data_IF_204969044427
#
_entry.id   IF_204969044427
#
_cell.length_a   1.000
_cell.length_b   1.000
_cell.length_c   1.000
_cell.angle_alpha   90.00
_cell.angle_beta   90.00
_cell.angle_gamma   90.00
#
_symmetry.space_group_name_H-M   'P 1'
#
loop_
_entity.id
_entity.type
_entity.pdbx_description
1 polymer ?
#
# COMPACT_ATOMS: atom_id res chain seq x y z
N UNK A 1 3.94 -23.41 18.54
CA UNK A 1 3.08 -22.63 18.33
C UNK A 1 3.84 -22.28 16.78
N UNK A 2 3.01 -21.96 15.47
CA UNK A 2 3.18 -21.58 14.51
C UNK A 2 3.60 -20.08 14.63
N UNK A 3 4.59 -19.51 13.69
CA UNK A 3 4.84 -18.18 13.46
C UNK A 3 3.48 -17.35 13.04
N UNK A 4 3.68 -16.47 13.68
CA UNK A 4 1.94 -15.50 13.03
C UNK A 4 2.82 -15.30 11.26
N UNK A 5 1.68 -15.57 10.70
CA UNK A 5 1.69 -15.33 9.03
C UNK A 5 2.20 -13.89 9.15
N UNK A 6 2.89 -13.11 8.22
CA UNK A 6 2.89 -11.58 7.82
C UNK A 6 2.31 -11.54 6.92
N UNK A 7 1.72 -10.47 6.09
CA UNK A 7 1.31 -9.70 4.82
C UNK A 7 1.73 -8.35 4.53
N UNK A 8 3.30 -8.48 4.09
CA UNK A 8 3.73 -7.07 3.85
C UNK A 8 2.62 -6.30 2.66
N UNK A 9 1.98 -5.21 3.10
CA UNK A 9 1.15 -4.26 1.97
C UNK A 9 1.92 -3.50 1.55
N UNK A 10 3.20 -3.28 1.48
CA UNK A 10 3.86 -2.27 0.59
C UNK A 10 5.05 -3.48 0.28
N UNK A 11 5.82 -3.36 -1.04
CA UNK A 11 6.70 -3.91 -1.54
C UNK A 11 6.74 -3.54 -3.03
N UNK A 12 7.53 -3.56 -3.33
CA UNK A 12 8.84 -3.26 -5.22
C UNK A 12 8.97 -4.75 -5.29
N UNK A 13 9.10 -5.11 -6.37
CA UNK A 13 9.72 -5.56 -7.64
C UNK A 13 9.75 -4.97 -9.11
N UNK A 14 10.66 -5.60 -9.66
CA UNK A 14 10.72 -5.89 -11.04
C UNK A 14 11.87 -5.96 -11.82
N UNK A 15 11.89 -5.61 -13.31
CA UNK A 15 13.28 -6.36 -14.04
C UNK A 15 14.09 -5.21 -14.76
N UNK A 16 13.84 -3.78 -14.47
CA UNK A 16 13.83 -2.66 -14.71
C UNK A 16 14.68 -1.73 -13.51
N UNK A 17 14.11 -2.27 -12.37
CA UNK A 17 14.17 -1.45 -11.14
C UNK A 17 13.84 -2.25 -9.94
N UNK A 18 14.88 -2.31 -9.05
CA UNK A 18 14.72 -3.27 -7.90
C UNK A 18 15.01 -4.50 -8.34
N UNK A 19 14.60 -5.34 -7.14
CA UNK A 19 15.04 -6.78 -7.84
C UNK A 19 13.65 -7.81 -8.38
N UNK A 20 14.11 -8.70 -9.33
CA UNK A 20 13.04 -9.72 -10.03
C UNK A 20 12.61 -10.44 -8.77
N UNK A 21 11.40 -11.02 -9.01
CA UNK A 21 10.34 -11.94 -7.60
C UNK A 21 11.24 -12.99 -7.71
N UNK A 22 12.11 -13.66 -8.63
CA UNK A 22 13.31 -14.69 -7.65
C UNK A 22 14.09 -14.23 -6.72
N UNK A 23 14.33 -13.22 -6.08
CA UNK A 23 15.11 -12.44 -5.33
C UNK A 23 14.51 -12.20 -3.94
N UNK A 24 13.21 -11.54 -4.61
CA UNK A 24 12.08 -11.06 -2.94
C UNK A 24 11.64 -12.40 -2.66
N UNK A 25 11.24 -13.15 -3.09
CA UNK A 25 10.91 -14.65 -2.76
C UNK A 25 11.35 -15.18 -1.68
N UNK A 26 12.67 -15.67 -1.80
CA UNK A 26 13.56 -16.02 -0.61
C UNK A 26 13.71 -15.17 0.84
N UNK A 27 13.65 -13.56 0.65
CA UNK A 27 13.72 -13.20 1.54
C UNK A 27 11.92 -13.05 2.31
N UNK A 28 11.32 -13.26 1.65
CA UNK A 28 9.55 -13.49 2.02
C UNK A 28 9.72 -14.55 2.97
N UNK A 29 10.16 -15.64 2.33
CA UNK A 29 10.09 -17.13 2.77
C UNK A 29 10.89 -16.79 4.41
N UNK A 30 12.36 -16.66 4.09
CA UNK A 30 13.26 -16.33 5.44
C UNK A 30 12.67 -15.80 6.47
N UNK A 31 11.83 -14.77 6.33
CA UNK A 31 11.00 -13.68 7.52
C UNK A 31 9.69 -13.53 7.37
N UNK A 32 8.98 -15.21 6.78
CA UNK A 32 7.67 -15.50 7.63
C UNK A 32 6.54 -14.52 6.37
N UNK A 33 6.86 -13.87 5.77
CA UNK A 33 6.25 -13.00 5.02
C UNK A 33 5.55 -14.17 3.74
N UNK A 34 3.96 -14.47 4.01
CA UNK A 34 3.00 -15.23 3.56
C UNK A 34 2.71 -14.90 1.97
N UNK A 35 2.20 -13.17 2.22
CA UNK A 35 1.76 -12.90 1.02
C UNK A 35 2.57 -11.13 0.84
N UNK A 36 2.40 -10.63 -0.07
CA UNK A 36 2.91 -9.14 -0.51
C UNK A 36 1.87 -8.84 -1.61
N UNK A 37 2.20 -7.39 -0.90
CA UNK A 37 1.62 -6.41 -2.03
C UNK A 37 2.55 -5.61 -2.62
N UNK A 38 2.69 -6.09 -4.21
CA UNK A 38 3.63 -5.35 -4.90
C UNK A 38 2.94 -3.89 -5.76
N UNK A 39 3.58 -3.09 -5.30
CA UNK A 39 3.38 -1.40 -5.89
C UNK A 39 4.20 -1.23 -6.88
N UNK A 40 3.51 -0.69 -8.20
CA UNK A 40 4.41 -0.12 -9.06
C UNK A 40 5.63 1.26 -8.44
N UNK A 41 6.56 1.12 -9.31
CA UNK A 41 7.23 2.44 -8.91
C UNK A 41 7.21 3.65 -9.60
N UNK A 42 7.56 4.54 -8.99
CA UNK A 42 7.29 6.09 -9.26
C UNK A 42 8.29 6.37 -10.44
N UNK A 43 7.57 6.76 -12.23
CA UNK A 43 8.34 6.96 -13.09
C UNK A 43 8.06 5.35 -14.12
N UNK A 44 7.62 3.93 -13.64
CA UNK A 44 7.36 3.04 -14.45
C UNK A 44 5.78 3.04 -14.52
N UNK A 45 5.48 2.93 -15.89
CA UNK A 45 4.09 2.69 -16.24
C UNK A 45 3.59 1.74 -16.85
N UNK A 46 4.47 0.84 -17.23
CA UNK A 46 4.55 -0.87 -17.79
C UNK A 46 4.46 -1.49 -16.38
N UNK A 47 3.29 -1.78 -16.15
CA UNK A 47 2.61 -2.89 -15.03
C UNK A 47 2.73 -4.33 -15.14
N UNK A 48 2.75 -4.80 -16.36
CA UNK A 48 2.73 -6.24 -17.17
C UNK A 48 3.69 -7.05 -16.37
N UNK A 49 4.78 -6.70 -15.66
CA UNK A 49 5.87 -7.72 -14.64
C UNK A 49 4.55 -8.03 -13.35
N UNK A 50 4.29 -7.22 -12.97
CA UNK A 50 3.49 -7.39 -11.65
C UNK A 50 1.98 -8.33 -12.04
N UNK A 51 1.86 -7.70 -13.17
CA UNK A 51 0.04 -8.08 -13.77
C UNK A 51 0.54 -9.57 -13.34
N UNK A 52 1.64 -10.10 -14.13
CA UNK A 52 2.00 -11.28 -14.40
C UNK A 52 1.98 -12.13 -13.15
N UNK A 53 2.84 -11.76 -12.74
CA UNK A 53 2.92 -12.12 -10.57
C UNK A 53 1.46 -12.47 -10.34
N UNK A 54 0.84 -11.01 -9.98
CA UNK A 54 -0.35 -11.59 -9.60
C UNK A 54 -1.51 -12.93 -9.80
N UNK A 55 -1.38 -12.85 -11.68
CA UNK A 55 -1.70 -13.52 -12.18
C UNK A 55 -1.47 -15.19 -12.18
N UNK A 56 -0.03 -15.35 -11.83
CA UNK A 56 0.24 -16.26 -11.56
C UNK A 56 0.49 -17.06 -10.10
N UNK A 57 0.30 -16.26 -9.23
CA UNK A 57 0.54 -16.33 -7.84
C UNK A 57 -0.59 -15.84 -6.22
N UNK A 58 -1.68 -15.57 -7.19
CA UNK A 58 -2.85 -14.41 -6.58
C UNK A 58 -3.09 -14.71 -5.11
N UNK A 59 -2.76 -15.91 -4.28
CA UNK A 59 -2.81 -16.32 -2.98
C UNK A 59 -1.37 -15.18 -2.43
N UNK A 60 -0.52 -14.90 -3.22
CA UNK A 60 0.96 -14.65 -3.00
C UNK A 60 1.39 -12.96 -3.03
N UNK A 61 0.85 -12.63 -4.02
CA UNK A 61 0.54 -11.37 -4.66
C UNK A 61 -0.54 -10.71 -4.92
N UNK A 62 -0.47 -9.24 -4.49
CA UNK A 62 -1.55 -8.48 -4.78
C UNK A 62 -0.56 -7.02 -5.70
N UNK A 63 -1.90 -6.50 -6.26
CA UNK A 63 -0.68 -5.75 -7.61
C UNK A 63 -1.52 -4.01 -6.95
N UNK A 64 -0.51 -3.17 -6.76
CA UNK A 64 -1.19 -1.89 -7.39
C UNK A 64 -0.25 -1.16 -8.67
N UNK A 65 -0.96 -0.65 -9.25
CA UNK A 65 -0.47 -0.43 -10.83
C UNK A 65 -0.25 1.16 -10.88
N UNK A 66 0.11 1.99 -11.78
CA UNK A 66 0.79 3.24 -11.74
C UNK A 66 0.28 3.67 -13.14
N UNK A 67 -0.16 4.94 -13.14
CA UNK A 67 -0.17 5.64 -14.69
C UNK A 67 0.89 6.45 -14.76
N UNK A 68 0.93 7.19 -16.15
CA UNK A 68 1.73 8.82 -15.98
C UNK A 68 0.55 9.49 -16.15
N UNK A 69 0.33 9.94 -14.95
CA UNK A 69 -0.86 11.08 -14.69
C UNK A 69 -1.28 12.51 -15.23
N UNK A 70 0.01 12.65 -15.68
CA UNK A 70 0.30 13.51 -16.91
C UNK A 70 -0.04 13.49 -18.41
N UNK A 71 0.24 12.29 -18.42
CA UNK A 71 -0.46 11.50 -19.73
C UNK A 71 -2.53 12.09 -20.46
N UNK A 72 -2.39 12.51 -21.69
CA UNK A 72 -4.01 12.86 -21.73
C UNK A 72 -4.71 11.55 -21.87
N UNK A 73 -3.99 10.57 -22.22
CA UNK A 73 -4.45 8.69 -21.96
C UNK A 73 -4.57 8.46 -20.34
N UNK A 74 -4.14 8.96 -19.33
CA UNK A 74 -4.15 8.52 -18.21
C UNK A 74 -5.35 7.90 -17.46
N UNK A 75 -6.85 8.36 -18.26
CA UNK A 75 -7.70 7.81 -17.19
C UNK A 75 -7.91 6.40 -18.62
N UNK A 76 -7.77 6.31 -19.71
CA UNK A 76 -7.89 5.19 -20.79
C UNK A 76 -6.79 4.25 -19.78
N UNK A 77 -5.32 4.35 -19.83
CA UNK A 77 -4.41 3.57 -19.04
C UNK A 77 -4.81 2.92 -18.11
N UNK A 78 -5.64 3.64 -16.94
CA UNK A 78 -5.98 3.23 -15.57
C UNK A 78 -7.60 2.45 -16.30
N UNK A 79 -8.19 2.37 -17.10
CA UNK A 79 -9.34 1.64 -17.49
C UNK A 79 -8.78 -0.01 -17.69
N UNK A 80 -7.51 0.55 -18.95
CA UNK A 80 -6.90 -0.88 -18.99
C UNK A 80 -6.13 -1.77 -18.25
N UNK A 81 -5.44 -0.98 -17.26
CA UNK A 81 -5.29 -2.14 -16.52
C UNK A 81 -6.17 -2.59 -15.38
N UNK A 82 -7.12 -2.10 -15.05
CA UNK A 82 -8.51 -2.41 -14.50
C UNK A 82 -8.83 -3.53 -15.49
N UNK A 83 -8.86 -3.85 -16.56
CA UNK A 83 -9.95 -5.15 -17.55
C UNK A 83 -8.55 -6.09 -17.11
N UNK A 84 -8.16 -6.39 -17.10
CA UNK A 84 -6.91 -6.71 -16.79
C UNK A 84 -6.96 -8.07 -15.62
N UNK A 85 -7.93 -7.47 -14.66
CA UNK A 85 -8.13 -8.30 -13.66
C UNK A 85 -7.27 -8.44 -12.39
N UNK A 86 -6.12 -8.31 -12.53
CA UNK A 86 -5.40 -8.57 -11.86
C UNK A 86 -4.84 -7.25 -10.44
N UNK A 87 -5.28 -6.45 -10.95
CA UNK A 87 -4.87 -4.84 -9.73
C UNK A 87 -6.19 -5.02 -9.01
N UNK A 88 -5.82 -4.58 -7.77
CA UNK A 88 -6.82 -4.00 -6.53
C UNK A 88 -6.32 -2.93 -6.22
N UNK A 89 -5.70 -2.19 -6.78
CA UNK A 89 -5.42 -0.83 -6.11
C UNK A 89 -4.37 0.22 -7.59
N UNK A 90 -4.45 1.07 -7.12
CA UNK A 90 -3.83 2.14 -7.85
C UNK A 90 -2.64 3.32 -6.69
N UNK A 91 -1.66 3.55 -7.28
CA UNK A 91 -0.63 3.99 -6.79
C UNK A 91 -0.71 5.71 -7.02
N UNK A 92 -0.95 7.24 -6.24
CA UNK A 92 -0.75 8.12 -6.67
C UNK A 92 0.48 8.92 -5.82
N UNK A 93 1.15 10.21 -6.20
CA UNK A 93 1.61 10.67 -5.30
C UNK A 93 0.78 11.63 -4.60
N UNK A 94 0.65 12.05 -3.70
CA UNK A 94 -0.36 13.08 -2.41
C UNK A 94 -0.92 14.41 -3.53
N UNK A 95 0.29 14.85 -3.77
CA UNK A 95 0.15 16.20 -4.92
C UNK A 95 -1.24 16.08 -6.25
N UNK A 96 -1.02 14.83 -6.72
CA UNK A 96 -2.00 14.74 -7.70
C UNK A 96 -3.71 14.78 -7.28
N UNK A 97 -3.72 14.50 -6.07
CA UNK A 97 -5.06 15.07 -5.49
C UNK A 97 -5.60 16.41 -5.67
N UNK A 98 -4.63 17.58 -6.22
CA UNK A 98 -4.70 18.57 -5.59
C UNK A 98 -4.89 18.98 -7.44
N UNK A 99 -4.33 18.36 -8.05
CA UNK A 99 -3.90 18.52 -9.34
C UNK A 99 -4.99 17.75 -10.81
N UNK A 100 -5.35 15.98 -10.11
CA UNK A 100 -5.91 15.56 -10.76
C UNK A 100 -6.94 14.59 -10.67
N UNK A 101 -7.70 15.64 -9.78
CA UNK A 101 -8.63 14.80 -8.70
C UNK A 101 -9.74 14.41 -9.68
N UNK A 102 -10.28 14.16 -10.99
CA UNK A 102 -10.79 13.21 -11.64
C UNK A 102 -10.23 12.15 -11.77
N UNK A 103 -9.25 11.74 -11.54
CA UNK A 103 -8.27 10.60 -12.11
C UNK A 103 -8.41 9.48 -10.57
N UNK A 104 -8.49 10.26 -9.45
CA UNK A 104 -8.90 10.05 -8.03
C UNK A 104 -10.12 9.15 -7.83
N UNK A 105 -11.50 10.47 -8.55
CA UNK A 105 -12.74 10.02 -8.50
C UNK A 105 -13.12 8.74 -9.51
N UNK A 106 -12.51 8.92 -10.89
CA UNK A 106 -12.62 7.53 -11.44
C UNK A 106 -12.16 6.34 -11.17
N UNK A 107 -10.94 6.28 -10.44
CA UNK A 107 -10.41 4.89 -9.72
C UNK A 107 -10.95 4.50 -8.61
N UNK A 108 -12.03 5.54 -7.74
CA UNK A 108 -12.74 5.21 -6.88
C UNK A 108 -14.19 4.42 -7.24
N UNK A 109 -14.62 4.77 -8.37
CA UNK A 109 -15.78 4.36 -9.33
C UNK A 109 -15.28 3.00 -9.58
N UNK A 110 -14.13 2.99 -10.34
CA UNK A 110 -14.01 1.28 -10.68
C UNK A 110 -13.85 0.58 -9.20
N UNK A 111 -13.60 1.19 -7.90
CA UNK A 111 -13.53 0.24 -6.83
C UNK A 111 -12.34 0.09 -6.56
N UNK A 112 -10.86 0.36 -6.78
CA UNK A 112 -9.69 0.39 -6.72
C UNK A 112 -9.54 1.27 -5.08
N UNK A 113 -8.23 0.42 -4.00
CA UNK A 113 -7.67 0.99 -3.30
C UNK A 113 -6.59 2.18 -3.98
N UNK A 114 -6.35 3.13 -3.24
CA UNK A 114 -5.56 4.32 -3.35
C UNK A 114 -3.89 4.23 -2.56
N UNK A 115 -3.67 3.65 -3.19
CA UNK A 115 -1.72 3.51 -1.93
C UNK A 115 -1.32 5.35 -2.49
N UNK A 116 -1.45 6.10 -1.30
CA UNK A 116 -0.78 7.12 -1.87
C UNK A 116 0.71 7.69 -1.34
N UNK A 117 1.69 7.85 -1.99
CA UNK A 117 2.47 8.17 -1.65
C UNK A 117 3.25 9.72 -0.87
N UNK A 118 3.82 9.56 0.17
CA UNK A 118 4.54 10.74 0.62
C UNK A 118 5.12 11.76 0.22
N UNK A 119 5.37 12.57 0.30
CA UNK A 119 5.38 13.45 1.43
C UNK A 119 3.61 13.74 1.67
N UNK A 120 2.95 14.44 2.32
CA UNK A 120 2.23 14.44 2.98
C UNK A 120 1.56 16.35 3.71
N UNK A 121 2.06 17.39 2.56
CA UNK A 121 2.15 18.76 3.00
C UNK A 121 0.42 19.15 3.76
N UNK A 122 0.39 20.36 4.23
CA UNK A 122 -0.95 20.55 4.85
C UNK A 122 -2.22 20.62 3.74
N UNK A 123 -2.01 21.29 2.35
CA UNK A 123 -2.55 21.13 1.25
C UNK A 123 -3.52 19.97 0.65
N UNK A 124 -2.62 18.80 0.93
CA UNK A 124 -2.65 17.60 0.66
C UNK A 124 -3.45 16.82 1.40
N UNK A 125 -2.96 17.13 2.49
CA UNK A 125 -3.55 16.45 3.78
C UNK A 125 -5.24 16.70 3.48
N UNK A 126 -5.20 18.14 3.60
CA UNK A 126 -6.50 18.63 3.57
C UNK A 126 -7.48 18.08 2.60
N UNK A 127 -6.77 17.90 1.50
CA UNK A 127 -7.91 17.58 0.10
C UNK A 127 -8.20 16.10 -0.09
N UNK A 128 -6.71 15.53 0.87
CA UNK A 128 -7.51 13.83 1.36
C UNK A 128 -8.37 13.21 2.01
N UNK A 129 -8.24 14.22 3.07
CA UNK A 129 -9.25 14.18 3.86
C UNK A 129 -11.06 14.54 3.58
N UNK A 130 -10.81 15.32 2.73
CA UNK A 130 -11.89 15.85 1.62
C UNK A 130 -12.32 14.65 0.71
N UNK A 131 -11.38 13.91 0.13
CA UNK A 131 -11.26 12.79 -0.85
C UNK A 131 -11.91 11.93 -0.20
N UNK A 132 -11.86 11.14 1.13
CA UNK A 132 -11.45 10.17 1.65
C UNK A 132 -13.45 10.29 2.56
N UNK A 133 -13.72 11.78 2.87
CA UNK A 133 -15.05 12.03 2.99
C UNK A 133 -16.31 11.68 2.02
N UNK A 134 -15.69 12.26 0.52
CA UNK A 134 -16.60 12.14 -0.83
C UNK A 134 -16.91 10.83 -0.98
N UNK A 135 -15.47 9.52 -0.89
CA UNK A 135 -15.44 8.48 -0.99
C UNK A 135 -15.41 7.64 -0.36
N UNK A 136 -16.58 7.38 0.81
CA UNK A 136 -16.13 6.40 2.04
C UNK A 136 -16.00 4.64 1.83
N UNK A 137 -16.15 4.50 0.34
CA UNK A 137 -16.25 3.06 0.22
C UNK A 137 -14.57 2.85 -0.48
N UNK A 138 -13.81 3.83 -0.29
CA UNK A 138 -12.41 4.16 -1.13
C UNK A 138 -11.40 4.04 -0.14
N UNK A 139 -10.84 3.02 -0.22
CA UNK A 139 -9.40 2.89 1.02
C UNK A 139 -8.36 3.69 0.40
N UNK A 140 -8.05 4.55 1.14
CA UNK A 140 -6.38 5.49 0.96
C UNK A 140 -5.75 5.03 2.05
N UNK A 141 -4.46 4.35 1.63
CA UNK A 141 -3.49 3.91 2.56
C UNK A 141 -2.06 4.62 1.75
N UNK A 142 -2.08 5.46 3.19
CA UNK A 142 -0.84 6.44 3.12
C UNK A 142 0.22 6.02 3.54
N UNK A 143 1.45 6.10 2.79
CA UNK A 143 2.76 5.56 3.09
C UNK A 143 3.21 6.39 3.78
N UNK A 144 4.85 5.54 4.46
CA UNK A 144 5.24 5.82 5.45
C UNK A 144 5.23 6.49 6.68
N UNK A 145 4.65 5.75 7.47
CA UNK A 145 4.06 6.55 8.79
C UNK A 145 2.81 7.50 8.66
N UNK A 146 2.20 8.13 7.34
CA UNK A 146 1.35 8.62 7.45
C UNK A 146 2.26 10.36 7.74
N UNK A 147 1.47 11.70 7.64
CA UNK A 147 1.57 12.65 8.01
C UNK A 147 0.42 13.27 9.03
N UNK A 148 0.65 14.51 9.59
CA UNK A 148 -0.10 14.77 10.61
C UNK A 148 -1.15 15.57 9.66
N UNK A 149 -2.54 15.52 10.84
CA UNK A 149 -3.63 16.55 10.36
C UNK A 149 -4.69 15.26 9.77
N UNK A 150 -4.14 13.43 9.41
CA UNK A 150 -5.12 13.19 9.02
C UNK A 150 -6.18 12.45 10.22
N UNK A 151 -7.77 12.75 9.47
CA UNK A 151 -8.96 12.53 9.81
C UNK A 151 -8.90 10.75 10.72
N UNK A 152 -9.49 10.83 11.75
CA UNK A 152 -10.30 9.30 11.81
C UNK A 152 -11.02 8.75 11.29
N UNK A 153 -10.80 8.68 9.94
CA UNK A 153 -11.92 7.94 9.26
C UNK A 153 -11.73 6.10 9.14
N UNK A 154 -12.83 5.45 8.76
CA UNK A 154 -12.14 3.94 8.29
C UNK A 154 -11.63 3.74 7.31
N UNK A 155 -11.70 4.38 6.21
CA UNK A 155 -10.87 4.47 4.98
C UNK A 155 -9.98 5.15 4.81
N UNK A 156 -9.33 5.89 5.57
CA UNK A 156 -7.60 6.10 5.48
C UNK A 156 -7.07 4.97 7.04
N UNK A 157 -6.05 4.37 5.71
CA UNK A 157 -5.28 3.40 6.28
C UNK A 157 -3.65 4.23 6.17
N UNK A 158 -2.97 3.98 7.71
CA UNK A 158 -1.65 4.04 7.62
C UNK A 158 -0.81 2.81 7.30
N UNK A 159 0.37 3.59 6.64
CA UNK A 159 1.20 2.29 6.70
C UNK A 159 2.59 2.67 7.43
N UNK A 160 2.80 1.29 8.25
CA UNK A 160 3.85 1.43 9.06
C UNK A 160 4.54 0.67 8.37
N UNK A 161 5.29 1.73 7.21
CA UNK A 161 6.65 1.74 6.32
C UNK A 161 7.83 2.80 6.08
N UNK A 162 8.93 2.74 5.68
CA UNK A 162 9.84 3.38 4.74
C UNK A 162 10.29 3.65 6.76
N UNK A 163 10.69 2.87 7.86
CA UNK A 163 11.44 3.11 8.95
C UNK A 163 12.67 3.60 8.83
N UNK A 164 13.39 2.87 7.88
CA UNK A 164 14.83 3.66 7.07
C UNK A 164 15.17 4.54 7.08
N UNK A 165 13.87 5.32 6.72
CA UNK A 165 14.13 6.74 6.27
C UNK A 165 14.01 7.74 7.56
N UNK A 166 13.47 7.15 8.78
CA UNK A 166 13.35 8.42 9.99
C UNK A 166 14.00 7.94 10.99
N UNK A 167 15.09 6.57 11.01
CA UNK A 167 15.73 6.47 11.53
C UNK A 167 16.75 4.98 11.66
N UNK A 168 17.56 4.53 12.24
CA UNK A 168 18.60 3.89 12.31
C UNK A 168 17.92 2.42 13.15
N UNK A 169 18.03 1.21 12.37
CA UNK A 169 17.95 -0.18 12.96
C UNK A 169 18.79 -0.26 14.82
N UNK A 170 17.81 -0.70 15.59
CA UNK A 170 16.79 -1.12 15.88
C UNK A 170 15.46 -0.46 16.02
N UNK A 171 15.63 0.64 15.13
CA UNK A 171 15.27 2.03 14.99
C UNK A 171 13.82 1.88 16.37
N UNK A 172 14.37 2.41 17.71
CA UNK A 172 13.47 2.66 19.31
C UNK A 172 13.49 3.89 19.18
N UNK A 173 13.88 4.82 18.24
CA UNK A 173 13.39 6.54 17.96
C UNK A 173 12.12 6.50 17.76
N UNK A 174 11.14 5.40 16.86
CA UNK A 174 10.17 4.92 15.80
C UNK A 174 9.12 4.74 17.12
N UNK A 175 9.57 4.16 17.99
CA UNK A 175 8.47 3.40 18.96
C UNK A 175 7.30 4.53 19.53
N UNK A 176 7.95 5.78 20.04
CA UNK A 176 6.65 6.49 20.50
C UNK A 176 5.94 7.25 19.21
N UNK A 177 6.25 7.20 17.78
CA UNK A 177 5.64 7.61 17.23
C UNK A 177 4.72 6.67 16.59
N UNK A 178 4.86 5.25 16.24
CA UNK A 178 4.31 4.18 15.87
C UNK A 178 3.42 3.81 17.27
N UNK A 179 3.61 3.94 18.39
CA UNK A 179 2.66 3.97 19.85
C UNK A 179 1.92 5.23 19.71
N UNK A 180 1.83 5.92 19.03
CA UNK A 180 0.50 7.61 19.00
C UNK A 180 0.00 7.18 17.47
N UNK A 181 0.49 6.52 16.70
CA UNK A 181 -0.56 6.25 15.47
C UNK A 181 -1.31 4.96 15.97
N UNK A 182 -1.30 4.30 16.63
CA UNK A 182 -2.09 3.14 17.17
C UNK A 182 -3.07 3.31 18.04
N UNK A 183 -2.36 4.44 18.87
CA UNK A 183 -3.49 5.22 19.81
C UNK A 183 -4.26 5.72 19.56
N UNK A 184 -3.88 6.69 18.55
CA UNK A 184 -5.23 7.74 17.99
C UNK A 184 -5.88 6.58 16.94
N UNK A 185 -5.32 6.19 16.25
CA UNK A 185 -6.04 5.17 15.18
C UNK A 185 -6.68 3.69 15.02
N UNK A 186 -6.20 3.19 16.39
CA UNK A 186 -6.86 1.94 16.37
C UNK A 186 -5.91 1.17 15.84
N UNK A 187 -5.42 -0.53 15.57
CA UNK A 187 -5.13 -1.43 15.03
C UNK A 187 -6.15 -1.77 13.25
N UNK A 188 -6.89 -1.53 14.04
CA UNK A 188 -7.75 -2.00 12.43
C UNK A 188 -7.71 -1.09 10.90
N UNK A 189 -6.82 0.14 11.44
CA UNK A 189 -6.35 1.39 10.49
C UNK A 189 -4.77 1.64 10.00
N UNK A 190 -3.67 0.27 10.62
CA UNK A 190 -2.53 0.48 10.58
C UNK A 190 -2.44 -0.69 9.75
N UNK A 191 -1.44 -1.28 8.64
CA UNK A 191 -0.85 -1.66 8.07
C UNK A 191 0.87 -2.05 8.25
N UNK A 192 1.38 -3.19 7.97
CA UNK A 192 2.50 -2.96 7.66
C UNK A 192 2.93 -3.53 6.69
N UNK A 193 4.05 -2.36 5.92
CA UNK A 193 4.92 -2.46 4.40
C UNK A 193 5.95 -2.24 4.98
N UNK A 194 6.87 -3.50 3.74
CA UNK A 194 8.34 -3.10 4.26
C UNK A 194 8.87 -1.71 3.68
N UNK A 195 8.43 -1.62 2.26
CA UNK A 195 8.76 -1.11 1.10
C UNK A 195 10.05 -1.42 0.54
N UNK A 196 10.44 -2.49 0.45
CA UNK A 196 11.74 -3.17 0.28
C UNK A 196 11.32 -3.72 -1.26
N UNK A 197 12.53 -3.71 -2.01
CA UNK A 197 13.69 -3.39 -1.81
C UNK A 197 14.58 -2.20 -1.67
N UNK A 198 13.43 -1.34 -1.36
CA UNK A 198 14.28 0.47 -1.57
C UNK A 198 15.56 0.60 -0.63
N UNK A 199 15.86 -0.19 0.02
CA UNK A 199 16.92 -0.22 0.86
C UNK A 199 16.91 -1.87 0.31
N UNK A 200 18.30 -1.44 -0.04
CA UNK A 200 18.71 -3.14 -0.62
C UNK A 200 19.14 -4.34 0.38
N UNK A 201 19.36 -3.87 1.88
CA UNK A 201 20.02 -4.47 2.76
C UNK A 201 18.87 -5.37 3.77
N UNK A 202 18.59 -6.73 3.20
CA UNK A 202 18.06 -7.68 4.15
C UNK A 202 17.54 -7.28 5.47
N UNK A 203 18.82 -7.35 5.65
CA UNK A 203 18.59 -6.99 7.05
C UNK A 203 18.00 -6.04 8.26
N UNK A 204 18.12 -4.56 7.14
CA UNK A 204 17.00 -3.76 7.33
C UNK A 204 15.30 -4.48 7.59
N UNK A 205 15.17 -5.46 6.37
CA UNK A 205 13.58 -5.92 6.42
C UNK A 205 13.63 -6.32 7.44
N UNK A 206 14.04 -8.03 8.09
CA UNK A 206 14.15 -8.18 9.28
C UNK A 206 13.84 -7.25 10.70
N UNK A 207 14.81 -6.06 10.92
CA UNK A 207 14.97 -4.94 12.10
C UNK A 207 13.68 -4.61 12.13
N UNK A 208 12.67 -4.69 10.56
CA UNK A 208 11.53 -3.60 10.93
C UNK A 208 10.29 -4.69 11.08
N UNK A 209 10.67 -5.73 11.02
CA UNK A 209 9.90 -6.84 11.37
C UNK A 209 10.22 -7.24 12.96
N UNK A 210 10.97 -7.49 13.37
CA UNK A 210 10.88 -7.24 14.70
C UNK A 210 10.79 -5.89 15.81
N UNK A 211 10.77 -5.10 15.23
CA UNK A 211 10.49 -3.74 15.71
C UNK A 211 8.91 -4.09 16.01
N UNK A 212 7.99 -4.61 15.54
CA UNK A 212 6.62 -4.91 15.68
C UNK A 212 6.67 -5.94 16.07
N UNK A 213 7.19 -6.95 15.87
CA UNK A 213 7.09 -8.83 16.67
C UNK A 213 7.54 -8.06 17.97
N UNK A 214 8.78 -7.77 18.12
CA UNK A 214 8.81 -7.44 19.34
C UNK A 214 8.95 -7.38 21.27
N UNK A 215 8.07 -6.80 21.11
CA UNK A 215 6.54 -6.30 22.31
C UNK A 215 7.49 -5.12 22.57
N UNK A 216 8.60 -4.43 21.72
CA UNK A 216 8.64 -3.28 21.90
C UNK A 216 7.68 -2.02 22.19
N UNK A 217 7.09 -2.27 21.30
CA UNK A 217 5.44 -1.14 21.21
C UNK A 217 4.66 -1.47 21.96
N UNK A 218 4.73 -2.42 23.23
CA UNK A 218 3.40 -2.12 24.07
C UNK A 218 2.32 -2.76 23.43
N UNK A 219 2.28 -3.13 22.59
CA UNK A 219 1.02 -3.31 21.55
C UNK A 219 0.13 -5.03 21.67
N UNK A 220 -0.83 -5.32 22.06
CA UNK A 220 -1.41 -6.51 22.22
C UNK A 220 -1.00 -7.36 20.86
N UNK A 221 -0.86 -8.54 21.66
CA UNK A 221 -0.04 -9.40 20.16
C UNK A 221 -1.47 -9.47 19.26
N UNK A 222 -2.55 -9.59 19.51
CA UNK A 222 -3.82 -9.70 18.66
C UNK A 222 -3.63 -8.62 17.57
N UNK A 223 -3.38 -7.48 18.08
CA UNK A 223 -3.19 -6.34 17.83
C UNK A 223 -1.84 -6.01 16.60
N UNK A 224 -1.13 -6.72 17.01
CA UNK A 224 0.10 -6.81 16.34
C UNK A 224 -0.13 -7.56 15.09
N UNK A 225 -1.03 -8.86 15.11
CA UNK A 225 -1.30 -9.58 14.33
C UNK A 225 -2.30 -9.07 13.15
N UNK A 226 -3.14 -7.91 14.15
CA UNK A 226 -4.32 -7.25 12.80
C UNK A 226 -3.26 -6.55 11.93
N UNK A 227 -2.14 -5.76 12.54
CA UNK A 227 -1.41 -4.82 11.71
C UNK A 227 -0.09 -5.74 10.75
N UNK A 228 0.27 -6.40 11.14
CA UNK A 228 1.10 -7.16 10.34
C UNK A 228 0.64 -8.27 9.22
N UNK A 229 -0.82 -8.72 9.59
CA UNK A 229 -1.64 -9.60 8.73
C UNK A 229 -2.82 -9.36 8.18
N UNK A 230 -4.06 -9.39 9.28
CA UNK A 230 -4.89 -9.61 9.23
C UNK A 230 -6.00 -8.44 8.45
N UNK A 231 -5.61 -7.44 8.09
CA UNK A 231 -5.93 -6.19 7.58
C UNK A 231 -5.69 -5.97 6.56
N UNK A 232 -4.02 -6.21 5.72
CA UNK A 232 -3.72 -6.32 4.39
C UNK A 232 -4.48 -7.56 4.23
N UNK A 233 -4.38 -8.64 4.70
CA UNK A 233 -5.50 -9.31 3.66
C UNK A 233 -7.23 -9.04 3.37
N UNK A 234 -7.45 -8.71 4.45
CA UNK A 234 -8.79 -7.97 4.52
C UNK A 234 -9.02 -7.07 3.57
N UNK A 235 -7.90 -6.10 3.14
CA UNK A 235 -7.64 -5.17 2.11
C UNK A 235 -7.60 -5.67 0.62
N UNK A 236 -6.28 -6.60 0.59
CA UNK A 236 -6.22 -6.57 -0.85
C UNK A 236 -6.11 -8.45 -1.43
N UNK A 237 -6.42 -8.99 -0.09
CA UNK A 237 -6.48 -10.22 -0.56
C UNK A 237 -8.56 -10.75 -0.27
N UNK A 238 -9.08 -10.46 -0.32
CA UNK A 238 -10.08 -10.41 0.52
C UNK A 238 -10.88 -9.86 -0.96
N UNK A 239 -12.40 -10.29 -0.86
CA UNK A 239 -13.36 -10.19 -2.53
C UNK A 239 -13.16 -8.85 -2.68
N UNK A 240 -12.67 -8.80 -4.41
CA UNK A 240 -12.45 -7.16 -5.39
C UNK A 240 -13.57 -6.48 -4.96
N UNK A 241 -13.03 -5.49 -5.03
CA UNK A 241 -14.06 -4.13 -5.18
C UNK A 241 -14.11 -4.00 -6.12
N UNK A 242 -13.28 -4.35 -6.93
CA UNK A 242 -12.99 -3.42 -8.54
C UNK A 242 -14.14 -3.99 -9.39
N UNK A 243 -14.52 -3.24 -10.06
CA UNK A 243 -15.94 -3.34 -10.96
C UNK A 243 -15.04 -3.73 -13.00
N UNK A 244 -14.45 -4.82 -12.80
CA UNK A 244 -13.69 -4.51 -14.26
C UNK A 244 -14.77 -5.09 -15.39
N UNK A 245 -16.03 -5.72 -14.94
CA UNK A 245 -17.18 -6.18 -15.99
C UNK A 245 -17.90 -5.01 -16.03
N UNK A 246 -18.03 -3.64 -15.53
CA UNK A 246 -19.29 -2.65 -15.71
C UNK A 246 -18.85 -1.37 -16.67
N UNK A 247 -18.00 -1.76 -16.94
CA UNK A 247 -17.01 -0.87 -18.46
C UNK A 247 -17.62 -0.27 -19.76
N UNK A 248 -18.75 -1.32 -19.82
CA UNK A 248 -19.36 -1.24 -21.48
C UNK A 248 -20.11 -0.27 -21.57
N UNK A 249 -20.14 0.54 -20.99
CA UNK A 249 -21.43 1.13 -20.80
C UNK A 249 -21.03 3.48 -20.33
N UNK A 250 -20.11 3.94 -20.18
CA UNK A 250 -19.57 4.76 -19.47
C UNK A 250 -18.60 5.68 -20.47
N UNK A 251 -18.95 6.38 -21.74
CA UNK A 251 -18.01 7.21 -22.29
C UNK A 251 -17.77 8.46 -21.71
N UNK A 252 -16.92 9.00 -20.78
CA UNK A 252 -16.50 10.55 -20.05
C UNK A 252 -17.05 11.56 -21.31
N UNK A 253 -17.94 11.75 -21.25
CA UNK A 253 -18.45 13.21 -22.27
C UNK A 253 -17.71 14.55 -22.02
#
# INVERSE_FOLDING_TARGET
>A
MEAMPITDAYAHCGVRKYRPVEQLDPVMDRHGVVRTVLAEHLGEYDNSYIESLVKKRPQRFAGAFLVDHQSPRAADDITRWVKTGAFRGIRFPSATVLTHRRLWDWSAQLGLHLVVSAPFPKAETEALNAFASDQPKTFLQLTHLGGAGFEKRPNIIVQISGMHKAGKAPYAGLVPRIRALYDTLGPARLVYGSNFPVMEEESVYAAEIELLRGGRLGIPENDIEAVMNANAVRLWFGRSTVRAGSLLGGVLG
#
